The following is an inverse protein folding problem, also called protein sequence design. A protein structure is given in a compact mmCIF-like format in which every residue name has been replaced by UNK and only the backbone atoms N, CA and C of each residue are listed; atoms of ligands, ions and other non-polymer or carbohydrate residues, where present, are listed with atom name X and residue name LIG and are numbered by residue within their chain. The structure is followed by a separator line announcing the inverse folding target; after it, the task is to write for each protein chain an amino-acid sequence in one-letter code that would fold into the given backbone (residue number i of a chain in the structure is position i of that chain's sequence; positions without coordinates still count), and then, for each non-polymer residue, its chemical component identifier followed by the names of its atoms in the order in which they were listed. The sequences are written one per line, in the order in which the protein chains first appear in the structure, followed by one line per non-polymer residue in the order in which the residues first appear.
data_IF_914778612027
#
_entry.id   IF_914778612027
#
_cell.length_a   1.000
_cell.length_b   1.000
_cell.length_c   1.000
_cell.angle_alpha   90.00
_cell.angle_beta   90.00
_cell.angle_gamma   90.00
#
_symmetry.space_group_name_H-M   'P 1'
#
loop_
_entity.id
_entity.type
_entity.pdbx_description
1 polymer ?
#
# COMPACT_ATOMS: atom_id res chain seq x y z
N UNK A 1 35.15 -11.19 2.40
CA UNK A 1 33.75 -11.54 1.78
C UNK A 1 33.77 -10.54 0.55
N UNK A 2 34.39 -10.37 -0.19
CA UNK A 2 33.90 -9.46 -1.62
C UNK A 2 33.19 -9.66 -2.54
N UNK A 3 31.88 -9.70 -2.31
CA UNK A 3 30.88 -9.82 -3.35
C UNK A 3 30.69 -9.25 -5.00
N UNK A 4 31.58 -9.60 -5.57
CA UNK A 4 31.46 -9.07 -6.93
C UNK A 4 30.40 -9.56 -7.73
N UNK A 5 29.46 -8.54 -8.09
CA UNK A 5 28.13 -8.24 -8.63
C UNK A 5 28.75 -8.39 -10.48
N UNK A 6 28.69 -9.71 -10.43
CA UNK A 6 28.73 -9.82 -12.05
C UNK A 6 27.50 -9.33 -13.14
N UNK A 7 27.41 -8.61 -13.79
CA UNK A 7 26.97 -7.74 -14.99
C UNK A 7 25.82 -8.67 -15.49
N UNK A 8 24.84 -9.27 -14.83
CA UNK A 8 23.22 -10.00 -15.33
C UNK A 8 22.47 -9.03 -13.66
N UNK A 9 22.24 -8.05 -13.88
CA UNK A 9 21.61 -7.33 -12.87
C UNK A 9 20.02 -8.09 -12.60
N UNK A 10 19.66 -8.60 -12.39
CA UNK A 10 18.75 -9.15 -11.55
C UNK A 10 18.00 -7.96 -10.53
N UNK A 11 16.71 -7.46 -11.56
CA UNK A 11 16.41 -6.22 -10.21
C UNK A 11 16.13 -6.84 -8.90
N UNK A 12 17.00 -6.42 -8.00
CA UNK A 12 16.72 -6.20 -7.01
C UNK A 12 14.94 -5.95 -6.10
N UNK A 13 14.42 -6.78 -5.78
CA UNK A 13 12.89 -6.34 -4.56
C UNK A 13 13.35 -6.24 -3.66
N UNK A 14 12.81 -5.28 -2.96
CA UNK A 14 13.01 -5.38 -1.16
C UNK A 14 11.60 -5.40 -0.43
N UNK A 15 10.56 -5.43 -0.95
CA UNK A 15 9.30 -5.66 -0.56
C UNK A 15 8.50 -7.16 -1.23
N UNK A 16 8.39 -6.21 -2.66
CA UNK A 16 7.14 -7.61 -3.71
C UNK A 16 8.22 -7.77 -4.59
N UNK A 17 9.02 -9.40 -4.64
CA UNK A 17 8.86 -10.61 -5.42
C UNK A 17 8.34 -11.27 -6.48
N UNK A 18 7.77 -10.78 -7.36
CA UNK A 18 6.49 -11.72 -7.66
C UNK A 18 6.60 -12.38 -9.19
N UNK A 19 6.87 -13.66 -9.41
CA UNK A 19 6.49 -14.59 -10.72
C UNK A 19 5.20 -15.06 -10.90
N UNK A 20 3.96 -14.84 -10.61
CA UNK A 20 2.78 -15.36 -10.25
C UNK A 20 1.88 -15.13 -8.54
N UNK A 21 1.17 -15.11 -8.71
CA UNK A 21 -0.28 -14.00 -7.69
C UNK A 21 -0.88 -13.15 -7.86
N UNK A 22 -1.36 -12.72 -6.84
CA UNK A 22 -2.40 -11.23 -7.18
C UNK A 22 -1.76 -10.48 -5.86
N UNK A 23 -1.77 -9.28 -5.85
CA UNK A 23 -1.50 -8.21 -4.96
C UNK A 23 -2.44 -7.20 -4.90
N UNK A 24 -3.37 -7.01 -4.53
CA UNK A 24 -4.88 -6.00 -4.08
C UNK A 24 -4.64 -5.87 -2.94
N UNK A 25 -5.37 -4.37 -2.55
CA UNK A 25 -4.62 -3.56 -0.93
C UNK A 25 -4.07 -3.72 -0.77
N UNK A 26 -2.73 -3.47 -1.67
CA UNK A 26 -1.50 -3.50 -0.62
C UNK A 26 -1.03 -2.54 -0.43
N UNK A 27 -0.36 -2.16 0.82
CA UNK A 27 0.91 -1.24 0.29
C UNK A 27 2.39 -0.97 0.62
N UNK A 28 2.80 -1.18 -0.20
CA UNK A 28 4.10 -1.68 -0.98
C UNK A 28 5.26 -0.43 -1.06
N UNK A 29 5.07 0.25 -0.08
CA UNK A 29 6.33 1.49 -0.11
C UNK A 29 7.66 1.47 0.84
N UNK A 30 8.46 2.11 0.93
CA UNK A 30 9.60 2.40 1.88
C UNK A 30 10.43 1.35 1.94
N UNK A 31 10.48 -0.10 1.67
CA UNK A 31 10.95 -1.22 1.56
C UNK A 31 12.59 -0.93 1.11
N UNK A 32 13.64 -1.17 1.88
CA UNK A 32 14.88 -0.72 1.26
C UNK A 32 16.09 -1.37 1.76
N UNK A 33 16.46 -1.88 0.89
CA UNK A 33 18.03 -2.64 1.44
C UNK A 33 19.34 -2.03 2.20
N UNK A 34 20.38 -2.05 3.26
CA UNK A 34 20.38 -1.61 4.04
C UNK A 34 21.79 -0.59 3.11
N UNK A 35 21.91 -1.23 1.52
CA UNK A 35 23.55 -0.60 0.96
C UNK A 35 23.16 -0.20 -0.59
N UNK A 36 21.68 0.47 -1.03
CA UNK A 36 21.67 1.00 -1.65
C UNK A 36 19.92 1.09 -2.20
N UNK A 37 19.10 1.67 -3.20
CA UNK A 37 18.46 1.88 -3.53
C UNK A 37 18.05 0.83 -4.43
N UNK A 38 17.22 0.07 -4.17
CA UNK A 38 16.16 -0.82 -4.66
C UNK A 38 15.03 -0.85 -4.48
N UNK A 39 13.76 -1.25 -5.87
CA UNK A 39 12.36 -1.20 -5.97
C UNK A 39 11.55 -1.76 -4.73
N UNK A 40 10.91 -1.34 -4.60
CA UNK A 40 9.68 -2.17 -3.77
C UNK A 40 9.42 -3.26 -4.15
N UNK A 41 9.39 -3.15 -5.43
CA UNK A 41 8.76 -4.39 -6.16
C UNK A 41 9.47 -5.10 -7.12
N UNK A 42 9.20 -5.92 -7.27
CA UNK A 42 10.15 -6.60 -9.61
C UNK A 42 8.70 -7.47 -9.48
N UNK A 43 8.01 -7.36 -10.85
CA UNK A 43 6.89 -8.32 -10.71
C UNK A 43 7.38 -9.03 -12.55
N UNK A 44 7.10 -10.03 -12.52
CA UNK A 44 7.13 -10.70 -14.14
C UNK A 44 5.43 -10.49 -14.58
N UNK A 45 4.79 -10.24 -14.11
CA UNK A 45 3.10 -10.16 -14.05
C UNK A 45 2.51 -8.89 -13.50
N UNK A 46 3.21 -7.93 -13.48
CA UNK A 46 2.84 -6.22 -12.67
C UNK A 46 1.45 -5.97 -12.71
N UNK A 47 0.62 -6.44 -13.78
CA UNK A 47 -0.62 -6.30 -14.29
C UNK A 47 -1.78 -6.77 -13.34
N UNK A 48 -1.10 -8.11 -12.39
CA UNK A 48 -1.86 -8.66 -11.02
C UNK A 48 -1.47 -7.89 -9.94
N UNK A 49 -0.74 -6.64 -10.03
CA UNK A 49 -0.97 -5.78 -8.54
C UNK A 49 -1.83 -4.73 -9.20
N UNK A 50 -2.75 -5.00 -7.77
CA UNK A 50 -3.89 -4.03 -8.38
C UNK A 50 -4.22 -3.53 -7.21
N UNK A 51 -5.01 -1.79 -7.17
CA UNK A 51 -5.90 -1.24 -6.23
C UNK A 51 -4.74 -0.94 -4.99
N UNK A 52 -3.22 -0.98 -5.46
CA UNK A 52 -2.15 -1.09 -4.49
C UNK A 52 -1.69 0.42 -4.15
N UNK A 53 -0.63 0.71 -3.23
CA UNK A 53 -0.01 1.99 -2.97
C UNK A 53 0.78 1.65 -3.01
N UNK A 54 2.05 2.06 -3.91
CA UNK A 54 3.58 1.83 -4.30
C UNK A 54 4.31 3.23 -4.99
N UNK A 55 5.33 3.00 -4.66
CA UNK A 55 6.92 3.64 -5.79
C UNK A 55 7.37 2.81 -6.31
N UNK A 56 7.87 2.63 -7.30
CA UNK A 56 7.30 3.53 -8.64
C UNK A 56 6.55 3.08 -8.83
N UNK A 57 5.48 4.22 -9.02
CA UNK A 57 3.83 3.68 -9.71
C UNK A 57 4.21 3.43 -11.69
N UNK A 58 4.41 2.10 -11.97
CA UNK A 58 4.28 2.00 -13.36
C UNK A 58 3.54 1.67 -14.15
N UNK A 59 3.56 2.02 -15.49
CA UNK A 59 2.54 2.00 -16.29
C UNK A 59 2.15 0.82 -16.79
N UNK A 60 2.84 -0.44 -16.00
CA UNK A 60 2.81 -2.36 -16.63
C UNK A 60 1.85 -2.63 -14.93
N UNK A 61 1.43 -1.83 -14.12
CA UNK A 61 1.05 -1.83 -12.81
C UNK A 61 -0.52 -2.32 -13.23
N UNK A 62 -1.81 -3.21 -12.71
CA UNK A 62 -3.12 -3.09 -12.33
C UNK A 62 -4.09 -2.27 -12.35
N UNK A 63 -5.11 -2.43 -12.49
CA UNK A 63 -5.83 -1.29 -12.07
C UNK A 63 -5.70 -0.45 -10.93
N UNK A 64 -6.62 0.57 -10.71
CA UNK A 64 -6.48 1.68 -9.32
C UNK A 64 -5.36 1.48 -8.56
N UNK A 65 -4.38 1.75 -8.73
CA UNK A 65 -2.62 1.77 -8.24
C UNK A 65 -3.07 2.69 -8.00
N UNK A 66 -2.31 3.30 -6.61
CA UNK A 66 -2.28 4.61 -6.05
C UNK A 66 -0.53 5.25 -6.03
N UNK A 67 0.02 6.26 -6.75
CA UNK A 67 1.50 6.55 -6.36
C UNK A 67 1.48 6.70 -4.47
N UNK A 68 2.64 6.10 -3.78
CA UNK A 68 3.63 6.69 -2.87
C UNK A 68 3.84 7.59 -3.02
N UNK A 69 3.49 9.25 -2.13
CA UNK A 69 4.29 10.38 -2.32
C UNK A 69 5.26 11.02 -0.88
N UNK A 70 5.06 9.53 -0.13
CA UNK A 70 5.89 9.74 1.39
C UNK A 70 5.27 10.29 2.37
N UNK A 71 3.87 10.52 1.96
CA UNK A 71 2.90 10.58 2.85
C UNK A 71 1.39 9.49 2.60
N UNK A 72 1.43 8.63 2.13
CA UNK A 72 0.41 7.38 2.15
C UNK A 72 0.25 6.57 3.90
N UNK A 73 1.36 6.84 4.11
CA UNK A 73 0.79 5.98 5.68
C UNK A 73 1.94 6.81 6.41
N UNK A 74 1.65 7.00 7.84
CA UNK A 74 2.64 7.06 8.82
C UNK A 74 2.98 5.95 10.03
N UNK A 75 4.05 5.91 10.38
CA UNK A 75 4.17 4.82 11.77
C UNK A 75 4.84 6.17 13.04
N UNK A 76 3.51 6.25 13.84
CA UNK A 76 3.78 7.07 15.32
C UNK A 76 3.98 6.24 16.11
N UNK A 77 5.05 6.14 17.23
CA UNK A 77 4.82 5.32 18.32
C UNK A 77 4.65 3.73 18.10
N UNK A 78 5.04 3.13 16.64
CA UNK A 78 4.76 1.89 16.85
C UNK A 78 3.19 1.88 15.72
N UNK A 79 2.55 2.76 16.26
CA UNK A 79 1.21 2.51 15.34
C UNK A 79 1.26 2.80 13.73
N UNK A 80 0.70 2.39 12.83
CA UNK A 80 0.59 2.22 11.49
C UNK A 80 -0.51 3.72 11.53
N UNK A 81 -0.27 4.30 10.39
CA UNK A 81 -1.87 5.22 10.42
C UNK A 81 -1.92 5.75 9.20
N UNK A 82 -2.89 6.31 8.65
CA UNK A 82 -3.11 6.99 7.40
C UNK A 82 -3.61 8.39 7.84
N UNK A 83 -2.30 9.18 7.37
CA UNK A 83 -2.67 10.94 7.30
C UNK A 83 -3.95 10.85 6.56
N UNK A 84 -4.84 12.37 7.40
CA UNK A 84 -6.22 12.39 6.49
C UNK A 84 -5.74 12.78 4.78
N UNK A 85 -4.52 13.21 4.93
CA UNK A 85 -4.14 13.65 3.32
C UNK A 85 -3.91 12.25 2.03
N UNK A 86 -3.59 11.18 3.50
CA UNK A 86 -3.56 9.65 2.32
C UNK A 86 -4.03 9.12 1.19
N UNK A 87 -3.53 8.92 -0.22
CA UNK A 87 -3.72 8.46 -1.29
C UNK A 87 -4.82 6.56 -1.32
N UNK A 88 -3.90 6.24 0.21
CA UNK A 88 -4.64 5.16 0.54
C UNK A 88 -5.92 5.28 0.65
N UNK A 89 -7.12 6.26 0.92
CA UNK A 89 -8.19 6.13 1.80
C UNK A 89 -9.03 5.94 0.88
N UNK A 90 -9.99 5.02 0.65
CA UNK A 90 -11.00 4.99 -0.27
C UNK A 90 -10.45 4.22 -1.19
N UNK A 91 -9.60 4.26 -2.23
CA UNK A 91 -8.70 4.00 -2.88
C UNK A 91 -8.74 2.33 -3.32
N UNK A 92 -8.79 1.34 -2.46
CA UNK A 92 -9.28 -0.57 -2.37
C UNK A 92 -10.33 -0.51 -3.00
N UNK A 93 -10.01 -2.03 -3.62
CA UNK A 93 -11.20 -2.73 -3.87
C UNK A 93 -12.29 -3.85 -2.76
N UNK A 94 -13.06 -3.32 -2.85
CA UNK A 94 -13.77 -4.31 -2.01
C UNK A 94 -14.08 -5.55 -2.23
N UNK A 95 -13.67 -6.74 -1.80
CA UNK A 95 -14.14 -8.00 -1.57
C UNK A 95 -15.36 -8.83 -0.88
N UNK A 96 -16.17 -9.94 -0.96
CA UNK A 96 -16.81 -10.27 -0.29
C UNK A 96 -16.61 -10.71 1.31
N UNK A 97 -15.14 -10.96 1.00
CA UNK A 97 -14.74 -11.79 2.58
C UNK A 97 -14.47 -10.06 3.83
N UNK A 98 -14.65 -9.11 3.10
CA UNK A 98 -14.28 -7.98 3.92
C UNK A 98 -15.24 -6.99 4.72
N UNK A 99 -16.45 -7.85 4.26
CA UNK A 99 -17.68 -7.64 5.18
C UNK A 99 -17.36 -7.14 6.09
N UNK A 100 -17.27 -8.94 6.98
CA UNK A 100 -17.10 -9.02 8.37
C UNK A 100 -15.86 -9.14 8.79
N UNK A 101 -14.94 -8.81 8.13
CA UNK A 101 -13.44 -8.54 8.56
C UNK A 101 -13.19 -7.09 9.22
N UNK A 102 -11.74 -7.45 10.26
CA UNK A 102 -11.31 -6.12 10.65
C UNK A 102 -9.91 -5.89 10.09
N UNK A 103 -9.72 -4.62 10.51
CA UNK A 103 -8.37 -4.28 10.37
C UNK A 103 -7.21 -4.50 11.21
N UNK A 104 -6.04 -4.28 11.05
CA UNK A 104 -4.75 -4.66 12.26
C UNK A 104 -4.98 -4.06 13.17
N UNK A 105 -5.87 -2.90 13.97
CA UNK A 105 -6.55 -2.50 15.21
C UNK A 105 -7.95 -3.14 15.28
N UNK A 106 -8.64 -3.81 15.09
CA UNK A 106 -10.03 -4.22 15.26
C UNK A 106 -11.00 -3.67 14.79
N UNK A 107 -10.76 -2.85 13.58
CA UNK A 107 -11.48 -1.74 13.23
C UNK A 107 -11.93 -2.92 12.24
N UNK A 108 -13.69 -2.34 11.43
CA UNK A 108 -13.88 -2.64 10.00
C UNK A 108 -13.35 -2.77 9.52
N UNK A 109 -12.91 -3.58 8.35
CA UNK A 109 -11.97 -3.29 7.29
C UNK A 109 -12.86 -2.51 6.03
N UNK A 110 -13.66 -2.44 6.27
CA UNK A 110 -14.70 -1.17 5.34
C UNK A 110 -15.39 0.16 6.20
N UNK A 111 -14.62 1.15 6.36
CA UNK A 111 -15.29 2.10 7.30
C UNK A 111 -15.89 3.09 6.75
N UNK A 112 -15.24 3.35 4.85
CA UNK A 112 -16.04 4.13 4.01
C UNK A 112 -17.12 3.53 3.17
N UNK A 113 -16.95 4.12 1.90
CA UNK A 113 -17.84 3.37 0.57
C UNK A 113 -17.01 2.18 0.40
N UNK A 114 -15.20 2.23 0.38
CA UNK A 114 -14.31 1.32 -0.31
C UNK A 114 -13.25 1.24 0.54
N UNK A 115 -12.93 -0.19 0.77
CA UNK A 115 -11.47 -0.49 1.45
C UNK A 115 -10.11 0.71 1.11
N UNK A 116 -9.47 1.06 2.61
CA UNK A 116 -8.23 1.56 2.58
C UNK A 116 -7.44 1.04 1.97
N UNK A 117 -6.65 1.28 1.34
CA UNK A 117 -5.37 0.65 0.90
C UNK A 117 -4.40 0.26 2.14
N UNK A 118 -3.88 -0.99 2.44
CA UNK A 118 -3.22 -1.34 3.49
C UNK A 118 -3.63 -2.31 4.63
N UNK A 119 -3.30 -2.36 5.87
CA UNK A 119 -3.54 -2.48 6.70
C UNK A 119 -4.64 -2.36 7.50
N UNK A 120 -4.62 -1.03 7.77
CA UNK A 120 -5.60 -0.03 8.25
C UNK A 120 -6.54 0.45 7.72
N UNK A 121 -7.75 0.94 8.28
CA UNK A 121 -8.62 2.25 7.94
C UNK A 121 -8.45 3.44 8.83
N UNK A 122 -8.92 4.28 7.83
CA UNK A 122 -8.49 5.59 8.48
C UNK A 122 -10.02 5.83 8.76
N UNK A 123 -10.25 6.16 10.47
CA UNK A 123 -11.40 5.98 10.50
C UNK A 123 -11.68 8.05 11.27
N UNK A 124 -10.97 9.19 10.76
CA UNK A 124 -11.83 10.01 10.59
C UNK A 124 -13.07 10.07 9.41
N UNK A 125 -14.12 10.11 9.45
CA UNK A 125 -14.96 10.25 8.57
C UNK A 125 -16.35 11.33 9.74
N UNK A 126 -16.00 12.33 8.95
CA UNK A 126 -17.26 13.08 9.51
C UNK A 126 -16.80 14.23 10.14
N UNK A 127 -16.71 15.48 9.84
CA UNK A 127 -16.75 16.52 10.76
C UNK A 127 -18.19 16.56 11.31
N UNK A 128 -18.26 17.18 12.35
CA UNK A 128 -19.93 17.39 13.30
C UNK A 128 -19.87 19.00 13.09
N UNK A 129 -20.61 19.59 12.10
CA UNK A 129 -21.05 21.03 11.77
C UNK A 129 -21.87 21.03 13.37
N UNK A 130 -21.47 22.13 14.23
CA UNK A 130 -22.59 22.52 15.48
C UNK A 130 -22.84 23.63 14.57
N UNK A 131 -23.69 24.19 13.95
CA UNK A 131 -24.43 25.39 13.60
C UNK A 131 -24.97 25.95 15.36
N UNK A 132 -24.42 26.17 15.84
CA UNK A 132 -25.78 27.23 17.25
C UNK A 132 -25.87 28.48 16.52
N UNK A 133 -27.36 28.47 16.49
CA UNK A 133 -27.95 29.85 16.47
C UNK A 133 -27.84 30.39 17.63
#
# INVERSE_FOLDING_TARGET
NTWTVTTASRPYATGFYHTGGYATNCLIADNAIMDGVASNWVSTAATRIAYTCTTPLASALGDGCVLDKGNSYRVREGILQLPPSSPCIGAGFNQPWMEEAIDLYGNRRIYGRRVDIGAVECLVGGGTVLLLH
#
